data_IF_517480226565
#
_entry.id   IF_517480226565
#
_cell.length_a   1.000
_cell.length_b   1.000
_cell.length_c   1.000
_cell.angle_alpha   90.00
_cell.angle_beta   90.00
_cell.angle_gamma   90.00
#
_symmetry.space_group_name_H-M   'P 1'
#
loop_
_entity.id
_entity.type
_entity.pdbx_description
1 polymer ?
#
# COMPACT_ATOMS: atom_id res chain seq x y z
N UNK A 1 17.30 33.14 13.51
CA UNK A 1 16.78 31.82 12.76
C UNK A 1 17.89 31.58 11.94
N UNK A 2 18.21 30.04 11.64
CA UNK A 2 19.30 29.74 10.95
C UNK A 2 18.22 29.53 9.45
N UNK A 3 18.73 30.13 8.13
CA UNK A 3 17.65 29.90 6.74
C UNK A 3 17.94 28.32 6.48
N UNK A 4 18.55 27.48 6.89
CA UNK A 4 17.98 26.02 6.93
C UNK A 4 16.86 26.14 7.49
N UNK A 5 16.82 26.45 9.04
CA UNK A 5 15.34 26.14 9.72
C UNK A 5 14.13 26.54 9.05
N UNK A 6 14.08 27.94 7.95
CA UNK A 6 13.11 28.31 7.80
C UNK A 6 12.99 27.33 6.41
N UNK A 7 13.57 26.82 5.78
CA UNK A 7 13.39 26.34 4.79
C UNK A 7 13.24 24.69 5.19
N UNK A 8 13.32 24.40 6.36
CA UNK A 8 12.25 22.77 6.45
C UNK A 8 11.42 22.57 7.02
N UNK A 9 10.75 23.82 7.79
CA UNK A 9 9.35 24.31 7.78
C UNK A 9 8.74 24.62 6.77
N UNK A 10 9.26 24.94 5.87
CA UNK A 10 8.54 25.42 4.55
C UNK A 10 8.06 23.89 3.21
N UNK A 11 9.00 23.16 3.55
CA UNK A 11 9.05 22.01 3.21
C UNK A 11 7.92 20.84 4.09
N UNK A 12 7.89 21.05 4.70
CA UNK A 12 7.17 20.06 5.50
C UNK A 12 5.61 20.47 5.65
N UNK A 13 5.73 21.51 5.40
CA UNK A 13 4.21 22.60 5.20
C UNK A 13 3.66 22.39 4.05
N UNK A 14 4.47 22.69 3.06
CA UNK A 14 4.08 21.80 1.53
C UNK A 14 3.62 20.19 1.67
N UNK A 15 4.35 19.55 2.38
CA UNK A 15 4.06 18.17 2.53
C UNK A 15 2.59 17.92 3.21
N UNK A 16 2.35 18.42 4.14
CA UNK A 16 1.11 18.39 4.84
C UNK A 16 0.09 19.21 3.66
N UNK A 17 0.44 19.96 3.25
CA UNK A 17 -0.73 20.70 2.44
C UNK A 17 -0.89 19.46 0.99
N UNK A 18 -0.07 18.47 0.84
CA UNK A 18 0.18 17.75 -0.32
C UNK A 18 -1.09 16.54 0.23
N UNK A 19 -0.72 15.96 1.21
CA UNK A 19 -1.09 15.48 1.78
C UNK A 19 -2.63 15.80 1.96
N UNK A 20 -3.13 16.63 2.71
CA UNK A 20 -4.36 17.20 3.10
C UNK A 20 -5.45 17.25 1.63
N UNK A 21 -4.32 17.65 0.63
CA UNK A 21 -5.08 17.81 -0.85
C UNK A 21 -5.42 16.33 -1.35
N UNK A 22 -4.36 15.52 -1.48
CA UNK A 22 -4.60 13.84 -1.73
C UNK A 22 -5.74 13.49 -1.06
N UNK A 23 -5.85 13.67 0.17
CA UNK A 23 -7.23 13.38 1.11
C UNK A 23 -8.45 14.04 0.50
N UNK A 24 -8.37 14.58 0.44
CA UNK A 24 -9.55 15.46 -0.01
C UNK A 24 -10.02 15.37 -1.49
N UNK A 25 -8.85 15.02 -2.30
CA UNK A 25 -9.88 14.74 -4.08
C UNK A 25 -10.26 13.48 -3.95
N UNK A 26 -10.77 13.19 -4.53
CA UNK A 26 -11.98 12.68 -5.00
C UNK A 26 -11.62 12.47 -6.75
N UNK A 27 -11.25 11.13 -7.02
CA UNK A 27 -10.76 10.75 -8.27
C UNK A 27 -12.16 11.08 -9.29
N UNK A 28 -12.16 11.27 -10.61
CA UNK A 28 -13.11 10.89 -11.86
C UNK A 28 -13.17 9.63 -12.11
N UNK A 29 -14.64 9.26 -12.78
CA UNK A 29 -14.96 8.22 -13.23
C UNK A 29 -13.61 7.25 -14.11
N UNK A 30 -12.98 8.16 -15.21
CA UNK A 30 -12.13 7.73 -16.04
C UNK A 30 -10.77 7.19 -15.47
N UNK A 31 -10.74 8.81 -14.25
CA UNK A 31 -8.71 7.97 -13.37
C UNK A 31 -9.24 6.60 -12.35
N UNK A 32 -10.15 6.40 -11.96
CA UNK A 32 -10.78 5.16 -11.23
C UNK A 32 -10.97 3.79 -12.13
N UNK A 33 -11.30 4.15 -13.74
CA UNK A 33 -11.09 2.66 -14.62
C UNK A 33 -9.69 2.51 -14.77
N UNK A 34 -9.21 3.97 -14.80
CA UNK A 34 -7.23 3.66 -15.07
C UNK A 34 -6.78 2.58 -13.77
N UNK A 35 -7.65 3.20 -12.85
CA UNK A 35 -6.74 2.83 -11.10
C UNK A 35 -7.21 0.98 -11.31
N UNK A 36 -8.38 1.10 -11.88
CA UNK A 36 -8.76 -0.58 -11.78
C UNK A 36 -8.39 -1.25 -12.83
N UNK A 37 -7.46 -0.57 -14.01
CA UNK A 37 -7.23 -1.32 -14.97
C UNK A 37 -5.82 -1.62 -14.42
N UNK A 38 -5.00 -1.28 -13.27
CA UNK A 38 -3.94 -1.26 -13.26
C UNK A 38 -4.37 -2.58 -12.46
N UNK A 39 -4.77 -2.35 -11.42
CA UNK A 39 -5.07 -3.25 -10.58
C UNK A 39 -5.35 -4.75 -10.87
N UNK A 40 -5.99 -4.91 -12.10
CA UNK A 40 -6.50 -6.46 -13.04
C UNK A 40 -5.33 -6.60 -13.00
N UNK A 41 -4.18 -6.32 -13.59
CA UNK A 41 -2.78 -6.11 -14.13
C UNK A 41 -1.89 -6.92 -12.71
N UNK A 42 -1.92 -6.29 -11.68
CA UNK A 42 -1.38 -6.76 -10.52
C UNK A 42 -2.28 -7.79 -9.87
N UNK A 43 -3.50 -8.15 -10.16
CA UNK A 43 -3.93 -9.59 -9.83
C UNK A 43 -3.44 -10.30 -10.84
N UNK A 44 -3.67 -10.41 -12.62
CA UNK A 44 -3.10 -10.87 -13.04
C UNK A 44 -1.39 -11.55 -12.99
N UNK A 45 -0.71 -10.58 -12.09
CA UNK A 45 0.96 -10.82 -11.49
C UNK A 45 0.84 -11.45 -10.62
N UNK A 46 -0.11 -11.13 -9.80
CA UNK A 46 -0.08 -11.62 -7.84
C UNK A 46 -0.95 -12.99 -8.15
N UNK A 47 -1.67 -13.44 -8.95
CA UNK A 47 -2.64 -14.94 -8.48
C UNK A 47 -1.29 -16.04 -8.93
N UNK A 48 -1.21 -15.96 -9.60
CA UNK A 48 -0.16 -17.69 -10.32
C UNK A 48 0.92 -17.32 -9.52
N UNK A 49 1.67 -16.33 -8.73
CA UNK A 49 2.92 -16.01 -7.44
C UNK A 49 2.27 -16.43 -6.90
N UNK A 50 1.16 -16.16 -6.25
CA UNK A 50 0.21 -16.64 -4.90
C UNK A 50 -0.19 -18.40 -4.96
N UNK A 51 -0.99 -18.82 -5.89
CA UNK A 51 -1.19 -20.02 -6.19
C UNK A 51 0.43 -21.33 -5.98
N UNK A 52 1.35 -20.55 -6.46
CA UNK A 52 2.75 -21.34 -6.88
C UNK A 52 3.27 -21.64 -5.43
N UNK A 53 3.52 -20.51 -4.98
CA UNK A 53 4.12 -20.52 -3.99
C UNK A 53 3.39 -20.95 -2.32
N UNK A 54 1.88 -21.14 -2.97
CA UNK A 54 1.23 -21.96 -1.45
C UNK A 54 0.34 -20.28 -0.98
N UNK A 55 1.29 -18.89 -0.93
CA UNK A 55 0.49 -17.90 -0.28
C UNK A 55 -1.00 -17.70 -0.56
N UNK A 56 -1.56 -18.13 -1.76
CA UNK A 56 -2.90 -17.91 -1.90
C UNK A 56 -3.73 -19.85 -2.23
N UNK A 57 -4.94 -19.72 -1.79
CA UNK A 57 -5.05 -21.12 -1.26
C UNK A 57 -6.41 -20.93 -1.10
N UNK A 58 -7.59 -21.62 -1.93
CA UNK A 58 -9.55 -21.81 -2.03
C UNK A 58 -9.16 -22.36 0.15
N UNK A 59 -9.38 -21.15 0.95
CA UNK A 59 -9.26 -21.80 1.82
C UNK A 59 -10.33 -20.08 3.08
N UNK A 60 -11.65 -20.14 2.46
CA UNK A 60 -12.52 -19.20 3.40
C UNK A 60 -12.27 -19.29 4.99
N UNK A 61 -11.85 -18.31 5.28
CA UNK A 61 -11.97 -18.01 7.01
C UNK A 61 -13.53 -18.05 7.46
N UNK A 62 -13.68 -18.55 7.94
CA UNK A 62 -14.80 -19.06 8.98
C UNK A 62 -14.96 -17.38 9.66
N UNK A 63 -15.64 -16.36 9.23
CA UNK A 63 -16.10 -15.30 10.26
C UNK A 63 -17.78 -14.98 10.25
N UNK A 64 -17.78 -14.70 11.34
CA UNK A 64 -19.07 -14.38 11.80
C UNK A 64 -19.36 -13.01 10.94
N UNK A 65 -20.95 -12.30 10.97
CA UNK A 65 -21.02 -11.35 10.38
C UNK A 65 -20.23 -9.51 11.26
N UNK A 66 -20.08 -9.67 12.67
CA UNK A 66 -19.48 -8.91 13.03
C UNK A 66 -18.11 -8.58 13.06
N UNK A 67 -17.05 -10.67 13.26
CA UNK A 67 -15.97 -10.51 12.78
C UNK A 67 -15.52 -9.94 11.31
N UNK A 68 -16.62 -10.07 10.31
CA UNK A 68 -16.28 -9.15 9.12
C UNK A 68 -16.40 -8.04 8.79
N UNK A 69 -17.63 -7.45 9.92
CA UNK A 69 -17.20 -5.30 9.86
C UNK A 69 -16.44 -5.19 10.20
N UNK A 70 -15.63 -5.83 11.38
CA UNK A 70 -15.36 -5.30 12.51
C UNK A 70 -13.45 -5.56 12.00
N UNK A 71 -13.58 -6.65 11.55
CA UNK A 71 -11.88 -6.78 11.12
C UNK A 71 -11.54 -6.35 9.40
N UNK A 72 -12.92 -5.77 8.75
CA UNK A 72 -12.81 -5.00 7.56
C UNK A 72 -12.45 -4.09 7.75
N UNK A 73 -12.75 -2.85 8.49
CA UNK A 73 -12.67 -1.81 9.17
C UNK A 73 -10.93 -1.74 9.50
N UNK A 74 -11.03 -2.43 10.72
CA UNK A 74 -9.68 -2.25 11.24
C UNK A 74 -8.79 -2.35 10.47
N UNK A 75 -8.97 -3.26 8.89
CA UNK A 75 -8.12 -3.71 7.79
C UNK A 75 -8.08 -2.30 7.03
N UNK A 76 -8.68 -1.94 6.81
CA UNK A 76 -9.39 0.11 6.34
C UNK A 76 -8.25 0.45 6.76
N UNK A 77 -8.61 1.02 8.59
CA UNK A 77 -7.62 2.11 9.10
C UNK A 77 -6.31 1.68 9.34
N UNK A 78 -5.99 0.04 9.40
CA UNK A 78 -4.39 -0.43 9.75
C UNK A 78 -4.50 -1.96 9.00
N UNK A 79 -3.83 -2.18 7.78
CA UNK A 79 -2.56 -1.32 7.45
C UNK A 79 -3.36 -0.52 5.99
N UNK A 80 -4.33 -0.33 5.73
CA UNK A 80 -4.35 0.11 4.44
C UNK A 80 -4.36 1.60 4.31
N UNK A 81 -5.26 2.42 5.21
CA UNK A 81 -4.97 3.43 5.39
C UNK A 81 -3.84 4.45 5.61
N UNK A 82 -3.23 3.79 6.81
CA UNK A 82 -2.20 4.39 7.83
C UNK A 82 -0.90 4.35 6.99
N UNK A 83 -0.55 3.02 5.94
CA UNK A 83 0.86 3.14 5.11
C UNK A 83 0.61 3.59 3.96
N UNK A 84 -0.85 3.70 3.36
CA UNK A 84 -0.72 4.68 2.15
C UNK A 84 -0.46 6.11 2.51
N UNK A 85 -1.07 6.54 3.70
CA UNK A 85 -0.63 8.16 4.15
C UNK A 85 0.93 8.03 4.13
N UNK A 86 1.11 7.31 4.76
CA UNK A 86 2.88 7.36 5.03
C UNK A 86 3.42 7.18 3.56
N UNK A 87 3.66 6.76 3.47
CA UNK A 87 4.11 5.60 1.96
C UNK A 87 4.07 6.70 0.19
N UNK A 88 2.91 6.90 0.59
CA UNK A 88 2.01 7.83 -0.51
C UNK A 88 1.54 9.36 -0.08
N UNK A 89 1.34 9.27 0.76
CA UNK A 89 1.00 11.03 0.90
C UNK A 89 1.83 11.41 1.50
N UNK A 90 2.87 11.26 2.39
CA UNK A 90 4.17 11.88 2.82
C UNK A 90 5.35 11.67 2.23
N UNK A 91 5.80 10.59 1.43
CA UNK A 91 6.83 10.37 0.85
C UNK A 91 6.72 10.47 -0.63
N UNK A 92 5.86 10.71 -1.45
CA UNK A 92 6.21 10.66 -2.86
C UNK A 92 5.09 11.96 -2.67
N UNK A 93 5.36 12.75 -3.75
CA UNK A 93 5.19 14.03 -4.43
C UNK A 93 3.74 14.24 -4.70
N UNK A 94 2.83 14.93 -4.69
CA UNK A 94 1.63 14.67 -5.37
C UNK A 94 1.53 15.28 -6.59
N UNK A 95 2.20 16.15 -7.00
CA UNK A 95 2.38 16.89 -8.22
C UNK A 95 3.95 16.02 -8.83
N UNK A 96 3.92 14.93 -9.31
CA UNK A 96 5.01 14.15 -10.12
C UNK A 96 5.09 14.36 -11.60
N UNK A 97 4.90 16.19 -12.21
CA UNK A 97 4.85 16.09 -12.91
C UNK A 97 5.98 17.62 -13.08
N UNK A 98 5.74 18.17 -12.05
CA UNK A 98 6.81 19.11 -11.64
C UNK A 98 8.12 18.45 -11.33
N UNK A 99 8.11 17.32 -11.39
CA UNK A 99 9.94 16.95 -10.50
C UNK A 99 10.33 16.46 -11.62
N UNK A 100 11.77 15.68 -11.96
CA UNK A 100 12.76 15.48 -12.28
C UNK A 100 12.54 13.68 -12.49
N UNK A 101 12.15 12.81 -13.79
CA UNK A 101 11.72 11.96 -13.35
C UNK A 101 13.10 11.24 -12.83
N UNK A 102 14.30 11.21 -13.18
CA UNK A 102 14.94 10.72 -12.00
C UNK A 102 14.83 10.46 -11.02
N UNK A 103 14.82 12.30 -10.65
CA UNK A 103 14.53 12.51 -9.02
C UNK A 103 13.04 11.79 -8.56
N UNK A 104 12.43 11.70 -9.31
CA UNK A 104 11.04 11.00 -9.21
C UNK A 104 10.95 9.32 -8.75
N UNK A 105 11.90 8.83 -9.87
CA UNK A 105 11.62 7.29 -9.62
C UNK A 105 13.08 6.96 -8.24
N UNK A 106 14.11 8.05 -8.23
CA UNK A 106 14.59 7.34 -6.84
C UNK A 106 13.95 7.81 -5.43
N UNK A 107 12.92 8.51 -5.57
CA UNK A 107 12.26 8.88 -4.28
C UNK A 107 11.38 7.77 -4.09
N UNK A 108 10.81 7.37 -5.22
CA UNK A 108 9.57 6.31 -5.16
C UNK A 108 9.86 5.37 -5.20
N UNK A 109 11.51 4.26 -5.75
CA UNK A 109 12.10 3.49 -5.36
C UNK A 109 12.13 3.18 -3.91
N UNK A 110 13.08 4.47 -3.26
CA UNK A 110 13.34 4.61 -2.25
C UNK A 110 12.05 4.37 -0.87
N UNK A 111 11.09 5.10 -1.64
CA UNK A 111 9.62 4.95 -0.26
C UNK A 111 9.42 3.51 -1.22
N UNK A 112 9.47 2.67 -1.54
CA UNK A 112 8.55 1.38 -1.78
C UNK A 112 9.70 0.39 -1.33
N UNK A 113 10.85 0.76 -1.25
CA UNK A 113 11.97 -0.42 -0.62
C UNK A 113 11.76 -0.18 1.21
N UNK A 114 11.39 0.78 1.77
CA UNK A 114 10.92 0.76 3.05
C UNK A 114 10.48 0.43 3.49
N UNK A 115 8.77 0.82 2.30
CA UNK A 115 7.65 -0.13 2.58
C UNK A 115 7.68 -1.75 2.24
N UNK A 116 8.57 -2.22 1.44
CA UNK A 116 8.78 -3.80 1.59
C UNK A 116 9.74 -4.10 2.70
N UNK A 117 10.60 -3.26 3.08
CA UNK A 117 11.16 -3.37 4.50
C UNK A 117 10.28 -3.30 5.25
N UNK A 118 9.63 -3.28 5.74
CA UNK A 118 8.95 -2.79 6.80
C UNK A 118 7.96 -3.80 7.17
N UNK A 119 7.65 -4.74 6.50
CA UNK A 119 6.53 -6.28 6.82
C UNK A 119 7.60 -6.82 7.45
N UNK A 120 8.77 -7.16 6.90
CA UNK A 120 9.84 -8.29 7.78
C UNK A 120 10.07 -7.46 9.39
N UNK A 121 10.16 -6.42 9.19
CA UNK A 121 11.15 -5.65 10.66
C UNK A 121 9.51 -5.64 11.33
N UNK A 122 8.08 -5.41 10.97
CA UNK A 122 6.88 -5.15 11.92
C UNK A 122 7.01 -7.15 12.45
N UNK A 123 7.37 -7.80 11.66
CA UNK A 123 7.06 -9.21 12.05
C UNK A 123 7.91 -9.42 13.20
N UNK A 124 9.08 -9.03 12.91
CA UNK A 124 10.58 -9.57 13.69
C UNK A 124 9.79 -8.58 15.26
N UNK A 125 9.61 -7.16 15.06
CA UNK A 125 9.30 -6.56 16.26
C UNK A 125 7.75 -6.83 17.13
N UNK A 126 6.61 -7.53 16.24
CA UNK A 126 5.28 -7.73 17.15
C UNK A 126 4.99 -9.08 16.60
N UNK A 127 5.47 -9.47 15.69
CA UNK A 127 4.76 -10.57 15.69
C UNK A 127 5.95 -11.72 15.03
N UNK A 128 6.95 -12.18 16.30
CA UNK A 128 7.50 -13.04 15.49
C UNK A 128 7.49 -14.53 15.40
N UNK A 129 6.62 -14.69 15.43
CA UNK A 129 5.52 -16.16 14.81
C UNK A 129 5.33 -16.29 13.38
N UNK A 130 5.45 -14.94 12.73
CA UNK A 130 4.94 -15.21 11.09
C UNK A 130 6.21 -14.70 10.57
N UNK A 131 7.51 -14.15 11.30
CA UNK A 131 8.85 -13.55 10.61
C UNK A 131 9.47 -14.44 9.04
N UNK A 132 8.89 -15.86 9.05
CA UNK A 132 9.24 -16.60 8.06
C UNK A 132 8.35 -16.90 7.27
N UNK A 133 6.87 -16.26 7.66
CA UNK A 133 6.09 -16.00 6.39
C UNK A 133 6.76 -14.56 5.85
N UNK A 134 6.38 -13.73 6.06
CA UNK A 134 7.19 -11.98 5.62
C UNK A 134 8.53 -11.87 5.24
N UNK A 135 9.16 -12.53 5.31
CA UNK A 135 10.83 -12.81 5.27
C UNK A 135 10.81 -13.82 3.57
N UNK A 136 9.76 -14.49 2.97
CA UNK A 136 9.50 -15.32 1.98
C UNK A 136 9.35 -14.44 0.77
N UNK A 137 10.34 -14.75 -0.25
CA UNK A 137 10.33 -14.04 -1.37
C UNK A 137 9.04 -14.13 -1.57
N UNK A 138 8.25 -14.93 -2.12
CA UNK A 138 7.19 -14.62 -2.78
C UNK A 138 6.79 -13.74 -2.09
N UNK A 139 6.18 -13.84 -0.69
CA UNK A 139 6.00 -12.68 -0.09
C UNK A 139 6.14 -11.21 -0.12
N UNK A 140 7.40 -11.10 -0.35
CA UNK A 140 8.19 -10.16 -0.50
C UNK A 140 7.53 -9.33 -2.36
N UNK A 141 7.68 -10.74 -3.07
CA UNK A 141 7.48 -10.02 -4.47
C UNK A 141 6.42 -9.50 -4.08
N UNK A 142 5.31 -10.29 -4.02
CA UNK A 142 4.20 -9.80 -3.82
C UNK A 142 3.25 -8.46 -3.12
N UNK A 143 4.47 -7.97 -1.92
CA UNK A 143 4.11 -6.97 -1.12
C UNK A 143 4.93 -5.92 -2.33
N UNK A 144 6.10 -6.41 -2.64
CA UNK A 144 6.74 -5.35 -3.88
C UNK A 144 5.50 -4.83 -5.37
N UNK A 145 5.01 -5.89 -5.64
CA UNK A 145 4.00 -5.96 -6.75
C UNK A 145 2.69 -5.07 -6.43
N UNK A 146 1.99 -5.02 -5.02
CA UNK A 146 1.46 -4.17 -3.99
C UNK A 146 1.77 -2.69 -4.36
N UNK A 147 2.62 -2.48 -3.86
CA UNK A 147 3.68 -1.41 -3.56
C UNK A 147 3.58 -0.60 -4.78
N UNK A 148 4.11 -1.14 -6.15
CA UNK A 148 4.27 -0.57 -7.08
C UNK A 148 2.48 -0.04 -7.54
N UNK A 149 1.75 -0.91 -7.33
CA UNK A 149 0.44 -0.89 -7.72
C UNK A 149 0.03 0.72 -7.29
N UNK A 150 0.00 0.80 -6.16
CA UNK A 150 -0.11 1.50 -4.82
C UNK A 150 0.43 2.79 -5.58
N UNK A 151 1.90 2.82 -5.44
CA UNK A 151 2.30 3.92 -6.36
C UNK A 151 1.91 4.46 -7.51
N UNK A 152 1.53 3.70 -8.21
CA UNK A 152 1.14 4.18 -9.91
C UNK A 152 -0.52 4.58 -9.76
N UNK A 153 -1.16 3.74 -9.16
CA UNK A 153 -2.45 4.51 -9.30
C UNK A 153 -1.99 5.73 -8.17
N UNK A 154 -1.28 6.08 -7.24
CA UNK A 154 -1.35 7.14 -6.52
C UNK A 154 -1.32 8.71 -7.41
N UNK A 155 -0.04 8.29 -8.27
CA UNK A 155 0.78 8.97 -9.38
C UNK A 155 -0.66 9.75 -10.08
N UNK A 156 -0.62 8.78 -10.50
CA UNK A 156 -1.82 9.15 -11.41
C UNK A 156 -3.03 9.76 -10.96
N UNK A 157 -3.61 9.09 -10.34
CA UNK A 157 -4.83 10.22 -9.40
C UNK A 157 -4.21 11.40 -8.53
N UNK A 158 -3.18 11.50 -7.73
CA UNK A 158 -2.96 12.10 -7.03
C UNK A 158 -4.01 12.31 -6.18
N UNK A 159 -4.34 11.40 -5.51
CA UNK A 159 -5.85 11.33 -4.87
C UNK A 159 -4.99 10.02 -3.56
N UNK A 160 -5.01 9.43 -2.30
CA UNK A 160 -4.70 8.32 -1.67
C UNK A 160 -6.12 7.71 -1.76
N UNK A 161 -6.92 7.41 -2.32
CA UNK A 161 -8.19 6.71 -2.37
C UNK A 161 -7.68 5.45 -3.47
N UNK A 162 -7.52 5.47 -4.31
CA UNK A 162 -7.67 4.20 -5.43
C UNK A 162 -6.48 3.34 -4.64
N UNK A 163 -5.17 4.00 -3.80
CA UNK A 163 -3.77 3.06 -3.46
C UNK A 163 -4.75 2.74 -2.22
N UNK A 164 -5.93 3.19 -1.60
CA UNK A 164 -6.25 2.79 -0.27
C UNK A 164 -7.24 1.37 -0.66
N UNK A 165 -8.24 1.86 -1.52
CA UNK A 165 -9.10 1.34 -1.92
C UNK A 165 -7.84 -0.39 -2.87
N UNK A 166 -7.71 -0.38 -3.32
CA UNK A 166 -6.54 -1.76 -3.79
C UNK A 166 -5.66 -2.19 -2.71
N UNK A 167 -4.98 -1.63 -2.27
CA UNK A 167 -4.95 -2.23 -0.74
C UNK A 167 -5.36 -2.51 -0.10
N UNK A 168 -6.52 -2.13 0.60
CA UNK A 168 -7.31 -2.41 1.42
C UNK A 168 -8.17 -4.07 1.11
N UNK A 169 -8.49 -4.30 -0.52
CA UNK A 169 -8.96 -5.01 -0.93
C UNK A 169 -8.61 -6.63 -1.52
N UNK A 170 -7.13 -6.30 -1.30
CA UNK A 170 -6.21 -6.83 -1.73
C UNK A 170 -5.78 -7.77 -0.51
N UNK A 171 -6.11 -7.12 0.73
CA UNK A 171 -5.60 -7.51 2.29
C UNK A 171 -6.64 -8.06 2.64
N UNK A 172 -7.85 -7.42 2.63
CA UNK A 172 -9.07 -8.34 3.14
C UNK A 172 -9.31 -9.77 2.28
N UNK A 173 -9.40 -9.44 1.00
CA UNK A 173 -10.00 -10.74 0.02
C UNK A 173 -8.31 -11.86 0.32
N UNK A 174 -7.58 -11.67 0.40
CA UNK A 174 -6.52 -12.31 0.74
C UNK A 174 -6.46 -13.13 2.05
N UNK A 175 -6.95 -12.30 3.34
CA UNK A 175 -7.23 -12.65 4.61
C UNK A 175 -8.25 -13.21 4.44
N UNK A 176 -9.85 -13.20 4.32
CA UNK A 176 -11.16 -14.11 4.40
C UNK A 176 -11.27 -14.69 3.46
N UNK A 177 -10.57 -14.85 1.93
CA UNK A 177 -11.18 -15.79 0.86
C UNK A 177 -9.89 -16.88 0.44
N UNK A 178 -8.85 -16.06 0.34
CA UNK A 178 -7.58 -16.50 -0.23
C UNK A 178 -6.34 -17.16 1.27
N UNK A 179 -6.54 -18.07 2.19
CA UNK A 179 -6.26 -18.72 3.05
C UNK A 179 -5.31 -17.69 3.75
N UNK A 180 -5.01 -16.45 4.11
CA UNK A 180 -4.28 -15.42 4.93
C UNK A 180 -4.42 -15.74 6.30
N UNK A 181 -5.52 -15.21 6.70
CA UNK A 181 -5.77 -15.49 8.20
C UNK A 181 -5.08 -16.74 8.68
N UNK A 182 -5.33 -18.04 7.92
CA UNK A 182 -4.69 -19.20 8.42
C UNK A 182 -3.46 -19.53 8.26
N UNK A 183 -2.31 -18.77 7.39
CA UNK A 183 -1.08 -18.29 6.95
C UNK A 183 -0.30 -17.59 8.53
N UNK A 184 -1.30 -16.21 9.34
CA UNK A 184 -1.07 -15.81 10.41
C UNK A 184 -1.39 -16.00 11.87
N UNK A 185 -1.97 -17.60 12.29
CA UNK A 185 -1.81 -17.97 13.25
C UNK A 185 -0.49 -18.96 13.50
#
# INVERSE_FOLDING_TARGET
MSAAFVTIRSAARRRLQDLRDALTTIPDGRTWRTCGLIYGLFLICAFPVGLLSGLVRANPAALTRNELVGSGLLLFVHPALAEEIVFRGLLLPRDSRSWPRRRLLLVAGAALAVYVASHPINALLFRPQVVGLFESSPYLALTTLLGLTCTATYLISRSIWPSVAIHWLTVVTWLWLLGGKALLR
#
